data_IF_058122145411
#
_entry.id   IF_058122145411
#
_cell.length_a   1.000
_cell.length_b   1.000
_cell.length_c   1.000
_cell.angle_alpha   90.00
_cell.angle_beta   90.00
_cell.angle_gamma   90.00
#
_symmetry.space_group_name_H-M   'P 1'
#
loop_
_entity.id
_entity.type
_entity.pdbx_description
1 polymer ?
#
# COMPACT_ATOMS: atom_id res chain seq x y z
N UNK A 1 -20.80 -2.21 -10.27
CA UNK A 1 -20.52 -1.16 -9.38
C UNK A 1 -20.47 -2.27 -8.27
N UNK A 2 -19.39 -2.86 -7.49
CA UNK A 2 -19.19 -3.14 -6.29
C UNK A 2 -19.59 -2.37 -5.05
N UNK A 3 -20.88 -3.20 -4.50
CA UNK A 3 -21.14 -2.72 -3.27
C UNK A 3 -20.57 -2.85 -1.75
N UNK A 4 -20.65 -2.41 -0.86
CA UNK A 4 -19.95 -2.22 0.41
C UNK A 4 -20.05 -3.92 0.97
N UNK A 5 -21.54 -4.09 0.90
CA UNK A 5 -22.10 -5.47 1.09
C UNK A 5 -21.76 -6.87 0.15
N UNK A 6 -21.14 -6.83 -1.32
CA UNK A 6 -20.40 -7.64 -1.60
C UNK A 6 -18.80 -7.83 -1.09
N UNK A 7 -18.48 -6.81 -0.68
CA UNK A 7 -17.28 -6.91 0.27
C UNK A 7 -17.13 -7.00 1.63
N UNK A 8 -17.87 -6.69 2.16
CA UNK A 8 -17.75 -6.73 3.71
C UNK A 8 -19.44 -7.81 4.40
N UNK A 9 -18.81 -8.64 4.98
CA UNK A 9 -19.34 -9.55 5.91
C UNK A 9 -19.59 -9.24 7.08
N UNK A 10 -19.47 -8.41 7.83
CA UNK A 10 -19.56 -7.81 9.33
C UNK A 10 -18.67 -6.28 9.32
N UNK A 11 -18.43 -5.60 10.39
CA UNK A 11 -18.05 -4.98 10.43
C UNK A 11 -18.39 -3.99 12.36
N UNK A 12 -17.16 -3.32 12.97
CA UNK A 12 -16.93 -3.61 14.18
C UNK A 12 -16.42 -2.16 14.70
N UNK A 13 -16.78 -1.13 15.24
CA UNK A 13 -16.04 -0.09 16.13
C UNK A 13 -15.21 -1.09 17.25
N UNK A 14 -13.75 -0.35 17.30
CA UNK A 14 -13.41 -0.64 18.71
C UNK A 14 -13.02 0.23 19.25
N UNK A 15 -12.70 0.63 20.56
CA UNK A 15 -12.65 1.95 21.39
C UNK A 15 -12.08 1.93 23.06
N UNK A 16 -10.95 2.04 22.63
CA UNK A 16 -9.91 1.02 24.21
C UNK A 16 -10.17 -0.66 24.27
N UNK A 17 -10.54 -1.10 23.43
CA UNK A 17 -10.47 -2.79 23.36
C UNK A 17 -11.90 -2.99 23.81
N UNK A 18 -12.88 -2.15 23.78
CA UNK A 18 -14.07 -3.27 24.04
C UNK A 18 -15.10 -2.72 22.48
N UNK A 19 -15.42 -3.75 22.23
CA UNK A 19 -16.34 -3.71 20.74
C UNK A 19 -17.92 -3.38 20.53
N UNK A 20 -18.00 -2.87 19.60
CA UNK A 20 -19.60 -2.45 19.21
C UNK A 20 -19.80 -2.64 18.01
N UNK A 21 -21.28 -3.21 17.40
CA UNK A 21 -21.40 -4.15 16.14
C UNK A 21 -22.06 -2.64 16.04
N UNK A 22 -22.22 -2.27 14.45
CA UNK A 22 -23.02 -1.45 13.83
C UNK A 22 -24.70 -2.02 14.34
N UNK A 23 -24.95 -0.29 14.98
CA UNK A 23 -26.76 -0.24 14.96
C UNK A 23 -27.23 0.05 13.95
N UNK A 24 -26.94 0.51 12.92
CA UNK A 24 -27.67 0.74 11.69
C UNK A 24 -26.33 0.81 10.53
N UNK A 25 -26.94 0.33 9.25
CA UNK A 25 -26.32 -0.25 8.26
C UNK A 25 -27.03 0.67 7.00
N UNK A 26 -26.48 1.65 6.35
CA UNK A 26 -27.56 2.40 5.30
C UNK A 26 -26.35 2.21 3.84
N UNK A 27 -26.71 0.98 3.46
CA UNK A 27 -26.37 0.82 1.92
C UNK A 27 -27.38 1.42 1.00
N UNK A 28 -26.37 2.31 0.07
CA UNK A 28 -26.92 2.82 -0.74
C UNK A 28 -26.53 2.02 -2.63
N UNK A 29 -27.64 1.66 -3.00
CA UNK A 29 -27.55 0.85 -3.78
C UNK A 29 -26.94 1.15 -5.61
N UNK A 30 -27.37 2.66 -5.59
CA UNK A 30 -26.44 3.65 -6.59
C UNK A 30 -25.27 4.40 -6.16
N UNK A 31 -24.39 3.91 -5.31
CA UNK A 31 -22.97 4.27 -4.94
C UNK A 31 -22.24 3.54 -4.30
N UNK A 32 -21.10 3.73 -4.01
CA UNK A 32 -20.27 3.28 -3.55
C UNK A 32 -19.82 3.37 -1.56
N UNK A 33 -20.66 4.58 -1.27
CA UNK A 33 -20.21 4.77 -0.31
C UNK A 33 -21.57 4.12 0.77
N UNK A 34 -21.29 3.28 2.15
CA UNK A 34 -22.42 3.25 2.83
C UNK A 34 -21.79 3.46 4.15
N UNK A 35 -22.86 4.24 4.89
CA UNK A 35 -23.00 4.84 6.40
C UNK A 35 -23.18 3.84 7.13
N UNK A 36 -22.39 3.60 8.13
CA UNK A 36 -22.16 2.98 9.26
C UNK A 36 -22.78 3.87 10.24
N UNK A 37 -23.56 3.74 11.36
CA UNK A 37 -23.75 4.21 12.74
C UNK A 37 -23.70 3.48 13.80
N UNK A 38 -22.83 3.43 15.10
CA UNK A 38 -22.43 3.06 16.23
C UNK A 38 -23.44 3.56 17.07
N UNK A 39 -23.94 3.18 18.02
CA UNK A 39 -24.39 3.61 19.07
C UNK A 39 -23.57 2.59 20.48
N UNK A 40 -22.86 3.64 20.95
CA UNK A 40 -21.94 3.23 22.22
C UNK A 40 -22.23 3.71 23.31
N UNK A 41 -23.59 4.75 23.59
CA UNK A 41 -24.13 4.77 24.55
C UNK A 41 -24.66 3.87 25.69
N UNK A 42 -24.37 4.31 26.58
CA UNK A 42 -24.88 3.13 28.30
C UNK A 42 -23.52 2.23 28.25
N UNK A 43 -22.91 2.09 27.40
CA UNK A 43 -22.05 1.17 27.35
C UNK A 43 -20.30 1.88 27.62
N UNK A 44 -20.07 2.93 26.95
CA UNK A 44 -18.72 3.95 27.19
C UNK A 44 -19.00 5.14 27.35
N UNK A 45 -18.15 5.81 27.69
CA UNK A 45 -18.10 7.07 28.06
C UNK A 45 -16.55 7.89 27.78
N UNK A 46 -16.78 8.84 27.31
CA UNK A 46 -15.33 9.62 27.34
C UNK A 46 -15.25 10.83 28.52
N UNK A 47 -14.43 10.99 29.27
CA UNK A 47 -14.56 11.51 30.47
C UNK A 47 -13.48 12.83 30.05
N UNK A 48 -13.82 14.23 30.74
CA UNK A 48 -13.41 15.77 30.48
C UNK A 48 -12.07 15.13 30.22
N UNK A 49 -11.67 16.16 29.13
CA UNK A 49 -9.85 16.06 28.92
C UNK A 49 -9.33 14.49 28.47
N UNK A 50 -10.20 13.79 28.29
CA UNK A 50 -10.10 12.29 27.65
C UNK A 50 -9.65 12.14 26.35
N UNK A 51 -8.77 11.69 26.11
CA UNK A 51 -8.30 11.23 24.39
C UNK A 51 -8.55 9.49 24.26
N UNK A 52 -9.51 9.51 23.38
CA UNK A 52 -9.69 7.91 22.88
C UNK A 52 -9.24 7.32 21.52
N UNK A 53 -8.38 6.45 21.43
CA UNK A 53 -8.87 6.09 19.65
C UNK A 53 -9.27 4.86 19.14
N UNK A 54 -10.00 5.22 17.99
CA UNK A 54 -11.35 4.42 18.10
C UNK A 54 -10.68 3.76 16.57
N UNK A 55 -11.05 2.29 15.99
CA UNK A 55 -10.57 1.80 15.19
C UNK A 55 -11.55 1.09 14.76
N UNK A 56 -11.86 1.41 13.08
CA UNK A 56 -13.24 0.64 12.14
C UNK A 56 -12.33 -0.91 11.73
N UNK A 57 -13.18 -1.92 12.30
CA UNK A 57 -12.78 -3.25 11.72
C UNK A 57 -13.84 -3.62 10.46
N UNK A 58 -13.52 -4.33 9.06
CA UNK A 58 -14.36 -4.83 8.77
C UNK A 58 -13.55 -6.32 8.46
N UNK A 59 -14.80 -7.03 8.70
CA UNK A 59 -14.59 -8.38 8.29
C UNK A 59 -15.08 -8.90 6.76
N UNK A 60 -14.00 -9.08 6.01
CA UNK A 60 -14.03 -9.38 4.38
C UNK A 60 -15.08 -10.71 4.32
N UNK A 61 -15.42 -10.35 3.13
CA UNK A 61 -16.56 -11.57 2.52
C UNK A 61 -15.43 -12.44 1.95
N UNK A 62 -15.73 -13.77 2.13
CA UNK A 62 -14.67 -15.08 1.29
C UNK A 62 -14.77 -14.45 -0.64
N UNK A 63 -13.72 -14.20 -1.09
CA UNK A 63 -13.80 -14.45 -2.60
C UNK A 63 -15.13 -15.54 -3.23
N UNK A 64 -15.52 -15.03 -3.79
CA UNK A 64 -17.00 -15.97 -4.51
C UNK A 64 -16.92 -15.22 -6.23
N UNK A 65 -16.08 -14.26 -6.61
CA UNK A 65 -16.71 -13.20 -7.77
C UNK A 65 -17.59 -12.63 -7.37
N UNK A 66 -17.49 -11.79 -5.83
CA UNK A 66 -18.39 -10.89 -5.28
C UNK A 66 -17.90 -9.33 -5.49
N UNK A 67 -16.51 -9.15 -5.53
CA UNK A 67 -15.62 -8.50 -6.09
C UNK A 67 -14.55 -8.48 -7.15
N UNK A 68 -14.15 -7.64 -7.65
CA UNK A 68 -13.20 -7.66 -8.66
C UNK A 68 -11.72 -7.32 -8.20
N UNK A 69 -10.73 -7.66 -8.97
CA UNK A 69 -9.60 -7.14 -8.39
C UNK A 69 -9.18 -5.85 -8.68
N UNK A 70 -8.60 -5.23 -7.41
CA UNK A 70 -8.20 -3.67 -6.97
C UNK A 70 -9.55 -2.99 -6.58
N UNK A 71 -10.52 -3.57 -6.09
CA UNK A 71 -11.38 -3.39 -5.17
C UNK A 71 -10.49 -2.24 -4.03
N UNK A 72 -11.32 -1.43 -3.85
CA UNK A 72 -10.51 -0.48 -2.41
C UNK A 72 -11.57 -0.44 -1.40
N UNK A 73 -11.33 -0.23 -0.09
CA UNK A 73 -12.43 0.24 0.45
C UNK A 73 -11.60 1.23 1.66
N UNK A 74 -12.10 2.35 2.02
CA UNK A 74 -11.93 3.59 2.97
C UNK A 74 -12.74 3.82 4.16
N UNK A 75 -12.21 3.91 5.14
CA UNK A 75 -13.05 4.34 6.20
C UNK A 75 -12.85 6.14 6.53
N UNK A 76 -14.30 6.60 6.77
CA UNK A 76 -14.34 8.13 6.72
C UNK A 76 -15.36 8.59 8.23
N UNK A 77 -14.58 9.50 8.69
CA UNK A 77 -15.89 9.83 9.73
C UNK A 77 -15.91 11.70 9.12
N UNK A 78 -16.82 11.85 9.20
CA UNK A 78 -17.42 13.52 8.67
C UNK A 78 -17.63 14.42 9.65
N UNK A 79 -17.42 15.70 9.43
CA UNK A 79 -17.34 16.85 10.72
C UNK A 79 -18.61 16.78 11.10
N UNK A 80 -19.32 17.25 12.75
CA UNK A 80 -20.35 16.35 13.27
C UNK A 80 -21.15 15.36 13.29
N UNK A 81 -19.98 14.11 12.59
CA UNK A 81 -20.70 12.82 12.97
C UNK A 81 -21.05 12.08 14.32
N UNK A 82 -20.24 12.81 15.06
CA UNK A 82 -20.25 12.26 16.44
C UNK A 82 -21.16 13.42 17.39
N UNK A 83 -22.14 12.47 18.17
CA UNK A 83 -23.19 13.30 18.83
C UNK A 83 -23.08 12.83 20.23
N UNK A 84 -22.52 13.32 21.19
CA UNK A 84 -22.02 12.84 22.50
C UNK A 84 -23.44 13.68 23.19
N UNK A 85 -24.29 12.84 24.28
CA UNK A 85 -24.96 12.98 25.55
C UNK A 85 -24.22 13.31 26.60
N UNK A 86 -24.86 13.97 27.46
CA UNK A 86 -24.42 15.13 28.85
C UNK A 86 -25.20 15.87 29.18
N UNK A 87 -24.16 16.88 30.21
CA UNK A 87 -25.13 17.84 30.35
C UNK A 87 -25.39 18.99 30.13
N UNK A 88 -24.89 18.92 28.50
CA UNK A 88 -24.80 20.17 27.29
C UNK A 88 -24.60 18.66 26.11
N UNK A 89 -25.85 19.15 25.17
CA UNK A 89 -25.23 18.45 24.03
C UNK A 89 -23.81 18.72 22.99
N UNK A 90 -23.30 17.95 23.11
CA UNK A 90 -21.99 18.09 22.41
C UNK A 90 -22.35 17.65 20.63
N UNK A 91 -22.09 18.27 19.51
CA UNK A 91 -21.64 17.60 18.62
C UNK A 91 -20.00 17.93 18.28
N UNK A 92 -19.27 17.03 17.71
CA UNK A 92 -17.81 17.14 17.24
C UNK A 92 -17.64 18.08 16.64
N UNK A 93 -16.26 18.94 16.74
CA UNK A 93 -15.67 19.38 15.59
C UNK A 93 -14.32 18.61 14.74
N UNK A 94 -14.22 18.38 13.72
CA UNK A 94 -13.59 17.74 12.76
C UNK A 94 -13.87 16.15 11.65
N UNK A 95 -12.69 16.03 11.26
CA UNK A 95 -12.85 14.89 10.35
C UNK A 95 -11.78 13.73 10.22
N UNK A 96 -11.98 12.91 10.16
CA UNK A 96 -11.04 11.95 10.10
C UNK A 96 -11.26 11.14 8.85
N UNK A 97 -10.06 10.59 7.71
CA UNK A 97 -10.23 9.57 7.14
C UNK A 97 -9.06 8.84 6.83
N UNK A 98 -9.38 7.47 7.26
CA UNK A 98 -8.22 6.39 7.24
C UNK A 98 -7.46 6.14 5.60
N UNK A 99 -6.44 5.13 5.89
CA UNK A 99 -5.67 4.90 4.71
C UNK A 99 -6.76 3.68 3.98
N UNK A 100 -6.46 3.70 2.38
CA UNK A 100 -6.96 3.24 1.80
C UNK A 100 -6.60 2.35 1.52
N UNK A 101 -7.04 1.01 1.63
CA UNK A 101 -6.91 -0.73 1.57
C UNK A 101 -7.26 -1.23 -0.15
N UNK A 102 -6.28 -1.79 -0.94
CA UNK A 102 -6.51 -2.72 -1.61
C UNK A 102 -7.00 -3.83 -1.39
N UNK A 103 -8.07 -4.23 -1.91
CA UNK A 103 -8.31 -5.91 -2.14
C UNK A 103 -8.08 -6.84 -3.37
N UNK A 104 -7.23 -7.72 -2.90
CA UNK A 104 -6.38 -8.84 -4.26
C UNK A 104 -7.43 -9.73 -4.13
N UNK A 105 -7.67 -10.36 -5.47
CA UNK A 105 -8.50 -11.66 -5.49
C UNK A 105 -7.23 -12.59 -5.97
N UNK A 106 -6.12 -11.88 -6.99
CA UNK A 106 -5.20 -13.21 -7.19
C UNK A 106 -3.84 -12.21 -7.58
N UNK A 107 -2.62 -12.71 -7.32
CA UNK A 107 -1.12 -12.17 -7.67
C UNK A 107 -0.51 -11.89 -6.84
N UNK A 108 0.14 -10.73 -6.22
CA UNK A 108 0.89 -10.84 -5.11
C UNK A 108 0.80 -9.34 -3.89
N UNK A 109 1.07 -9.46 -3.06
CA UNK A 109 1.00 -8.29 -1.93
C UNK A 109 2.44 -9.08 -1.37
N UNK A 110 2.94 -7.39 -0.41
CA UNK A 110 3.91 -7.35 0.69
C UNK A 110 3.43 -7.34 1.71
N UNK A 111 4.16 -8.53 2.76
CA UNK A 111 3.82 -8.57 3.84
C UNK A 111 3.85 -7.39 4.78
N UNK A 112 5.01 -7.14 4.80
CA UNK A 112 6.16 -5.98 5.55
C UNK A 112 6.28 -4.53 5.01
N UNK A 113 6.59 -3.66 5.80
CA UNK A 113 7.15 -2.49 5.53
C UNK A 113 8.75 -2.76 5.03
N UNK A 114 8.97 -2.35 3.74
CA UNK A 114 10.76 -2.45 3.30
C UNK A 114 11.56 -2.20 3.95
N UNK A 115 12.82 -3.21 4.03
CA UNK A 115 14.09 -3.15 4.99
C UNK A 115 14.67 -2.05 3.61
N UNK A 116 14.72 -1.19 3.78
CA UNK A 116 15.89 0.68 3.20
C UNK A 116 16.87 0.74 3.64
N UNK A 117 18.12 0.87 2.51
CA UNK A 117 19.31 1.58 2.88
C UNK A 117 19.71 3.11 1.92
N UNK A 118 20.35 3.93 2.33
CA UNK A 118 20.99 4.97 1.92
C UNK A 118 22.44 5.05 1.79
N UNK A 119 23.03 5.31 0.73
CA UNK A 119 24.73 5.30 0.69
C UNK A 119 24.76 6.58 -0.69
N UNK A 120 26.30 7.01 -0.23
CA UNK A 120 26.79 7.88 -1.43
C UNK A 120 28.56 7.80 -1.14
N UNK A 121 28.73 7.61 -1.96
CA UNK A 121 30.26 7.87 -2.48
C UNK A 121 30.59 8.01 -3.43
N UNK A 122 31.91 8.65 -3.98
CA UNK A 122 32.57 9.32 -4.93
C UNK A 122 31.49 10.29 -5.65
N UNK A 123 30.44 10.95 -5.14
CA UNK A 123 29.13 11.86 -5.84
C UNK A 123 28.22 10.74 -6.38
N UNK A 124 28.36 9.43 -6.41
CA UNK A 124 27.31 8.64 -6.23
C UNK A 124 26.50 8.14 -5.42
N UNK A 125 25.05 8.36 -5.82
CA UNK A 125 24.07 7.53 -4.70
C UNK A 125 23.93 5.87 -4.87
N UNK A 126 23.83 5.33 -4.02
CA UNK A 126 23.21 4.11 -4.53
C UNK A 126 21.66 3.70 -2.91
N UNK A 127 20.73 3.46 -3.02
CA UNK A 127 19.59 3.15 -2.34
C UNK A 127 19.21 1.75 -2.71
N UNK A 128 19.21 1.19 -1.38
CA UNK A 128 18.28 -0.23 -1.68
C UNK A 128 17.63 -0.73 -1.03
N UNK A 129 16.49 -1.65 -1.74
CA UNK A 129 14.86 -1.51 -0.97
C UNK A 129 14.97 -3.30 -0.77
N UNK A 130 14.82 -3.36 0.52
CA UNK A 130 14.69 -5.06 0.12
C UNK A 130 12.78 -5.39 1.07
N UNK A 131 12.17 -5.72 -0.43
CA UNK A 131 10.86 -6.03 -0.34
C UNK A 131 10.48 -7.66 -0.41
N UNK A 132 9.71 -7.89 0.54
CA UNK A 132 9.19 -9.63 0.79
C UNK A 132 7.66 -9.51 0.04
N UNK A 133 7.72 -9.84 -1.16
CA UNK A 133 6.43 -10.31 -1.98
C UNK A 133 6.07 -12.06 -1.85
N UNK A 134 4.61 -12.10 -1.31
CA UNK A 134 4.28 -13.35 -1.72
C UNK A 134 3.15 -13.28 -2.43
N UNK A 135 3.01 -14.72 -3.04
CA UNK A 135 2.10 -15.32 -4.21
C UNK A 135 0.69 -15.88 -3.36
N UNK A 136 -0.36 -15.71 -4.35
CA UNK A 136 -1.18 -16.25 -3.84
C UNK A 136 -2.51 -16.28 -4.67
N UNK A 137 -3.30 -17.43 -4.63
CA UNK A 137 -4.21 -18.32 -5.37
C UNK A 137 -3.39 -18.38 -7.03
N UNK A 138 -2.47 -18.14 -7.12
CA UNK A 138 -1.66 -18.07 -8.91
C UNK A 138 -0.05 -18.29 -8.67
N UNK A 139 0.96 -18.64 -9.04
CA UNK A 139 1.75 -18.55 -9.50
C UNK A 139 1.97 -17.07 -10.24
N UNK A 140 3.24 -16.12 -10.22
CA UNK A 140 3.61 -15.12 -10.69
C UNK A 140 4.72 -15.04 -10.90
N UNK A 141 4.89 -14.40 -12.29
CA UNK A 141 6.66 -13.98 -13.28
C UNK A 141 6.41 -12.63 -12.79
N UNK A 142 7.82 -12.45 -12.60
CA UNK A 142 8.55 -10.89 -11.74
C UNK A 142 9.75 -10.56 -13.06
N UNK A 143 9.96 -9.31 -13.15
CA UNK A 143 11.21 -9.30 -14.18
C UNK A 143 12.42 -8.77 -12.78
N UNK A 144 14.00 -9.35 -13.32
CA UNK A 144 14.59 -8.83 -12.61
C UNK A 144 15.24 -7.70 -12.90
N UNK A 145 14.20 -6.84 -13.69
CA UNK A 145 14.32 -5.31 -13.84
C UNK A 145 13.68 -4.30 -12.68
N UNK A 146 14.22 -3.06 -12.68
CA UNK A 146 13.41 -1.37 -12.16
C UNK A 146 13.42 -0.49 -12.92
N UNK A 147 12.50 0.16 -12.99
CA UNK A 147 12.50 1.43 -13.63
C UNK A 147 12.04 2.66 -13.31
N UNK A 148 12.45 3.69 -13.73
CA UNK A 148 11.85 4.76 -13.44
C UNK A 148 10.33 5.62 -14.27
N UNK A 149 10.36 4.59 -15.45
CA UNK A 149 9.08 4.79 -16.82
C UNK A 149 8.20 3.61 -16.61
N UNK A 150 6.84 3.91 -16.18
CA UNK A 150 5.69 3.14 -16.60
C UNK A 150 6.06 2.43 -17.83
N UNK A 151 6.28 1.41 -18.26
CA UNK A 151 6.79 0.80 -19.40
C UNK A 151 5.85 -0.13 -18.97
N UNK A 152 5.63 -1.16 -20.05
CA UNK A 152 4.91 -2.19 -20.65
C UNK A 152 5.13 -3.10 -20.35
N UNK A 153 6.54 -3.20 -19.45
CA UNK A 153 7.32 -4.59 -18.93
C UNK A 153 7.16 -4.84 -17.88
N UNK A 154 7.25 -6.44 -17.19
CA UNK A 154 7.58 -6.75 -15.89
C UNK A 154 8.22 -5.83 -15.13
N UNK A 155 8.41 -5.48 -14.30
CA UNK A 155 9.28 -4.41 -13.83
C UNK A 155 8.96 -4.00 -12.20
N UNK A 156 10.03 -3.51 -11.36
CA UNK A 156 9.62 -3.21 -10.50
C UNK A 156 10.04 -1.53 -10.91
N UNK A 157 8.49 -0.64 -10.62
CA UNK A 157 8.96 0.65 -10.92
C UNK A 157 9.50 1.83 -9.61
N UNK A 158 10.03 2.53 -9.84
CA UNK A 158 10.02 3.97 -8.87
C UNK A 158 10.73 4.89 -8.80
N UNK A 159 10.55 5.94 -8.05
CA UNK A 159 11.02 7.62 -8.28
C UNK A 159 12.10 7.73 -7.34
N UNK A 160 12.83 8.38 -7.92
CA UNK A 160 13.77 9.56 -7.17
C UNK A 160 13.44 10.96 -6.92
N UNK A 161 13.58 11.63 -5.46
CA UNK A 161 13.51 12.69 -5.04
C UNK A 161 13.46 13.82 -6.17
N UNK A 162 14.41 13.80 -6.64
CA UNK A 162 14.94 14.27 -7.98
C UNK A 162 15.99 13.54 -9.12
N UNK A 163 15.18 13.57 -10.13
CA UNK A 163 15.54 12.49 -11.36
C UNK A 163 16.79 13.47 -12.69
N UNK A 164 17.50 13.70 -11.81
CA UNK A 164 18.79 14.41 -12.89
C UNK A 164 19.74 14.09 -12.52
N UNK A 165 20.65 13.86 -13.56
CA UNK A 165 21.65 13.12 -13.82
C UNK A 165 21.73 11.61 -14.90
N UNK A 166 22.47 10.26 -14.36
CA UNK A 166 22.51 9.87 -14.94
C UNK A 166 21.32 8.19 -13.63
N UNK A 167 20.62 7.58 -14.01
CA UNK A 167 20.84 6.25 -13.23
C UNK A 167 20.64 5.07 -13.99
N UNK A 168 20.66 4.18 -13.03
CA UNK A 168 20.77 2.42 -12.93
C UNK A 168 20.08 1.91 -12.11
N UNK A 169 19.51 0.85 -12.21
CA UNK A 169 18.61 -0.19 -11.27
C UNK A 169 18.79 -1.35 -11.68
N UNK A 170 18.80 -2.12 -10.42
CA UNK A 170 19.10 -3.97 -10.91
C UNK A 170 17.81 -4.12 -9.75
N UNK A 171 17.58 -5.39 -10.20
CA UNK A 171 16.61 -6.15 -8.91
C UNK A 171 17.19 -7.82 -8.75
N UNK A 172 17.36 -8.24 -7.98
CA UNK A 172 17.98 -9.70 -7.46
C UNK A 172 16.84 -10.41 -6.61
N UNK A 173 17.34 -11.32 -6.83
CA UNK A 173 15.84 -12.22 -6.13
C UNK A 173 16.40 -13.85 -5.76
N UNK A 174 15.79 -14.39 -4.74
CA UNK A 174 16.32 -16.04 -4.80
C UNK A 174 15.32 -16.50 -5.22
N UNK A 175 14.23 -16.13 -5.62
CA UNK A 175 13.21 -16.55 -6.72
C UNK A 175 13.85 -17.50 -7.77
N UNK A 176 12.79 -18.73 -8.02
CA UNK A 176 13.35 -19.83 -8.55
C UNK A 176 13.08 -18.83 -10.13
N UNK A 177 14.94 -19.15 -10.83
CA UNK A 177 14.70 -18.83 -12.55
C UNK A 177 13.10 -19.64 -13.06
N UNK A 178 12.64 -18.97 -13.83
CA UNK A 178 11.66 -19.32 -15.31
C UNK A 178 12.42 -19.23 -16.36
N UNK A 179 10.81 -19.62 -17.24
CA UNK A 179 11.75 -19.01 -19.05
C UNK A 179 12.07 -17.77 -18.96
N UNK A 180 12.55 -17.30 -19.90
CA UNK A 180 13.13 -15.72 -20.75
C UNK A 180 13.17 -14.77 -19.41
N UNK A 181 14.22 -14.53 -18.62
CA UNK A 181 15.01 -13.43 -17.53
C UNK A 181 13.96 -12.72 -16.78
N UNK A 182 12.51 -13.90 -16.59
CA UNK A 182 11.98 -13.61 -15.35
C UNK A 182 12.08 -14.70 -14.23
N UNK A 183 11.92 -14.00 -13.14
CA UNK A 183 11.71 -15.54 -11.84
C UNK A 183 10.30 -15.76 -11.85
N UNK A 184 9.96 -16.93 -11.08
CA UNK A 184 8.18 -17.23 -10.46
C UNK A 184 8.67 -17.20 -8.95
N UNK A 185 7.40 -16.37 -8.60
CA UNK A 185 7.45 -16.25 -7.21
C UNK A 185 5.95 -17.45 -7.18
N UNK A 186 6.01 -18.55 -6.70
CA UNK A 186 4.82 -19.71 -6.31
C UNK A 186 3.60 -19.13 -5.30
N UNK A 187 2.82 -19.45 -5.65
CA UNK A 187 1.22 -19.33 -4.99
C UNK A 187 1.53 -19.92 -3.91
N UNK A 188 1.50 -19.22 -2.00
CA UNK A 188 1.87 -19.35 -1.33
C UNK A 188 3.51 -19.38 -0.76
N UNK A 189 4.33 -19.08 -1.77
CA UNK A 189 5.69 -18.70 -1.27
C UNK A 189 5.66 -16.94 -0.89
N UNK A 190 6.62 -16.72 -0.08
CA UNK A 190 6.82 -15.61 0.23
C UNK A 190 8.57 -15.44 -0.26
N UNK A 191 9.14 -14.39 -1.01
CA UNK A 191 10.50 -14.26 -1.84
C UNK A 191 10.79 -12.92 -1.41
N UNK A 192 12.45 -12.76 -0.86
CA UNK A 192 12.72 -11.28 -0.67
C UNK A 192 13.02 -11.11 -2.34
N UNK A 193 13.06 -9.86 -2.96
CA UNK A 193 13.40 -8.71 -4.14
C UNK A 193 14.10 -7.46 -3.50
N UNK A 194 15.44 -7.57 -3.96
CA UNK A 194 16.64 -6.90 -3.55
C UNK A 194 16.51 -5.62 -4.50
N UNK A 195 16.36 -4.67 -4.77
CA UNK A 195 15.89 -3.32 -5.67
C UNK A 195 17.53 -2.79 -5.15
N UNK A 196 18.18 -2.60 -6.10
CA UNK A 196 19.39 -1.85 -5.70
C UNK A 196 18.91 -0.54 -7.36
N UNK A 197 19.04 0.85 -6.48
CA UNK A 197 19.28 2.29 -7.44
C UNK A 197 20.12 2.72 -7.04
N UNK A 198 20.68 2.96 -8.45
CA UNK A 198 21.89 4.16 -8.42
C UNK A 198 22.11 5.23 -9.42
N UNK A 199 22.32 6.52 -8.62
CA UNK A 199 22.28 7.39 -9.08
C UNK A 199 23.17 8.32 -9.14
N UNK A 200 23.98 9.13 -10.04
CA UNK A 200 24.85 9.80 -10.79
C UNK A 200 24.59 11.06 -10.67
N UNK A 201 23.90 12.12 -9.63
CA UNK A 201 23.34 13.00 -9.95
C UNK A 201 24.06 14.80 -10.70
N UNK A 202 23.44 15.69 -11.75
CA UNK A 202 23.98 16.46 -11.88
C UNK A 202 24.43 18.20 -11.02
N UNK A 203 23.61 17.91 -9.89
CA UNK A 203 23.84 19.03 -9.08
C UNK A 203 23.77 18.15 -7.79
N UNK A 204 24.54 18.98 -6.50
CA UNK A 204 24.07 18.85 -5.51
C UNK A 204 22.79 18.37 -4.63
N UNK A 205 22.71 17.39 -3.55
CA UNK A 205 21.45 17.68 -3.30
C UNK A 205 21.45 16.70 -2.23
N UNK A 206 20.09 16.63 -1.94
CA UNK A 206 19.64 15.31 -0.87
C UNK A 206 18.38 14.41 -1.57
N UNK A 207 18.64 13.34 -1.72
CA UNK A 207 18.28 12.17 -2.68
C UNK A 207 17.61 11.27 -2.04
N UNK A 208 16.41 10.55 -2.31
CA UNK A 208 15.68 9.24 -1.75
C UNK A 208 15.14 9.01 -2.93
N UNK A 209 15.17 7.60 -2.80
CA UNK A 209 14.33 6.70 -3.83
C UNK A 209 13.20 6.00 -3.00
N UNK A 210 12.35 5.46 -4.05
CA UNK A 210 10.78 4.97 -3.52
C UNK A 210 10.51 3.67 -4.56
N UNK A 211 10.33 2.83 -3.94
CA UNK A 211 9.89 1.77 -4.82
C UNK A 211 8.17 1.90 -4.75
N UNK A 212 7.64 2.14 -5.85
CA UNK A 212 5.77 2.32 -5.93
C UNK A 212 5.23 1.10 -6.60
N UNK A 213 5.49 0.47 -7.67
CA UNK A 213 4.51 -0.52 -8.09
C UNK A 213 5.33 -1.66 -8.92
N UNK A 214 4.94 -2.81 -8.35
CA UNK A 214 5.58 -3.83 -9.30
C UNK A 214 4.90 -5.02 -10.65
N UNK A 215 5.08 -4.23 -11.87
CA UNK A 215 4.46 -4.92 -12.73
C UNK A 215 4.64 -6.24 -13.41
N UNK A 216 3.63 -7.05 -12.82
CA UNK A 216 3.73 -8.28 -13.13
C UNK A 216 3.01 -9.45 -14.20
N UNK A 217 3.19 -10.59 -14.72
CA UNK A 217 2.47 -11.20 -15.45
C UNK A 217 2.00 -12.69 -14.51
N UNK A 218 0.92 -13.13 -14.94
CA UNK A 218 0.19 -14.56 -14.26
C UNK A 218 0.65 -15.69 -15.42
N UNK A 219 1.32 -14.75 -16.46
CA UNK A 219 1.85 -16.31 -17.89
C UNK A 219 3.21 -15.89 -18.01
N UNK A 220 3.65 -17.14 -17.74
CA UNK A 220 5.52 -16.78 -17.65
C UNK A 220 5.99 -17.14 -19.58
N UNK A 221 5.48 -16.83 -20.40
CA UNK A 221 5.73 -16.79 -21.64
C UNK A 221 5.37 -15.11 -22.47
N UNK A 222 4.83 -14.54 -21.63
CA UNK A 222 4.81 -13.20 -21.61
C UNK A 222 5.85 -12.09 -21.29
N UNK A 223 6.23 -11.22 -21.89
CA UNK A 223 7.32 -10.59 -21.69
C UNK A 223 6.67 -9.26 -21.43
N UNK A 224 5.01 -8.72 -21.56
CA UNK A 224 4.46 -7.92 -20.82
C UNK A 224 3.62 -8.32 -19.62
N UNK A 225 4.01 -6.84 -18.61
CA UNK A 225 3.28 -6.86 -17.54
C UNK A 225 1.44 -7.34 -17.70
N UNK A 226 0.80 -7.78 -17.24
CA UNK A 226 -0.74 -8.23 -17.11
C UNK A 226 -1.44 -7.65 -16.22
N UNK A 227 -0.96 -7.03 -14.87
CA UNK A 227 -1.24 -6.93 -13.73
C UNK A 227 0.27 -5.98 -12.86
N UNK A 228 -0.55 -5.03 -11.82
CA UNK A 228 0.31 -4.05 -11.45
C UNK A 228 0.09 -4.06 -9.85
N UNK A 229 0.57 -4.28 -8.55
CA UNK A 229 0.70 -4.01 -7.33
C UNK A 229 0.98 -2.64 -6.95
N UNK A 230 0.54 -2.04 -6.52
CA UNK A 230 0.55 -0.22 -5.80
C UNK A 230 1.19 -0.84 -4.17
N UNK A 231 2.61 -0.39 -4.07
CA UNK A 231 2.82 -0.55 -2.55
C UNK A 231 2.31 0.74 -1.53
N UNK A 232 1.55 0.30 -1.14
CA UNK A 232 1.45 1.32 0.21
C UNK A 232 1.61 0.84 1.68
N UNK A 233 1.55 2.10 2.61
CA UNK A 233 1.85 3.30 2.14
C UNK A 233 3.17 3.55 1.76
N UNK A 234 3.26 4.28 0.70
CA UNK A 234 4.58 4.99 -0.10
C UNK A 234 5.72 4.92 0.71
N UNK A 235 5.58 5.43 1.91
CA UNK A 235 6.82 5.79 3.27
C UNK A 235 7.73 4.71 3.61
N UNK A 236 6.79 3.59 3.20
CA UNK A 236 6.98 2.20 3.77
C UNK A 236 8.63 1.61 2.98
N UNK A 237 7.83 2.20 1.56
CA UNK A 237 9.11 1.80 0.81
C UNK A 237 10.13 2.88 0.23
N UNK A 238 10.19 3.40 1.15
CA UNK A 238 11.17 4.66 0.61
C UNK A 238 12.42 5.01 1.58
N UNK A 239 13.61 4.47 0.71
CA UNK A 239 14.66 5.24 1.60
C UNK A 239 14.61 6.58 2.30
N UNK A 240 15.66 6.38 3.35
CA UNK A 240 16.43 7.79 3.75
C UNK A 240 17.26 8.28 2.36
N UNK A 241 16.85 9.72 3.27
CA UNK A 241 17.35 10.51 1.98
C UNK A 241 19.11 10.97 2.64
N UNK A 242 19.90 10.70 1.76
CA UNK A 242 21.36 10.82 1.22
C UNK A 242 21.88 12.03 0.63
N UNK A 243 22.87 12.70 1.14
CA UNK A 243 23.37 14.48 0.48
C UNK A 243 24.39 13.61 -0.59
N UNK A 244 24.29 13.83 -1.69
CA UNK A 244 25.10 13.63 -3.23
C UNK A 244 25.86 14.83 -3.34
N UNK A 245 27.38 14.87 -3.54
CA UNK A 245 27.59 16.19 -4.52
C UNK A 245 27.68 15.71 -5.67
N UNK A 246 27.06 16.30 -6.63
CA UNK A 246 26.59 16.37 -7.57
C UNK A 246 27.93 16.55 -8.74
N UNK A 247 28.00 15.53 -10.17
CA UNK A 247 29.12 15.94 -10.83
C UNK A 247 29.04 16.67 -11.87
N UNK A 248 29.73 18.08 -11.39
CA UNK A 248 29.63 19.44 -11.69
C UNK A 248 30.23 19.12 -13.35
N UNK A 249 28.74 19.41 -14.55
CA UNK A 249 29.27 19.69 -15.67
C UNK A 249 30.64 20.63 -16.01
N UNK A 250 31.84 19.86 -16.29
CA UNK A 250 33.08 20.67 -16.42
C UNK A 250 32.76 20.96 -18.25
#
# INVERSE_FOLDING_TARGET
MTQLRDVVNDEYLEIDGEQFDADNESYNDDSSTSTLTFDVDEEFTVEEDEEVTAFLFLELNQQDGNYQEGVTVQGSIDDMAISGEGADNLESDGSATGDQHELLVSGIYAEDEADTSASSQDGVGTFEIDVDLTAFEEDVYLGESASTTDDSSISFDYSLSDNNGTTSADVQSDADSAASSDVVLREGNTETFEVTITQDPSSSGSYSATLETINFSANGDDANYEESYTLTPSSDYRTDSVSISGSASN
#
